data_IF_160746613897
#
_entry.id   IF_160746613897
#
_cell.length_a   1.000
_cell.length_b   1.000
_cell.length_c   1.000
_cell.angle_alpha   90.00
_cell.angle_beta   90.00
_cell.angle_gamma   90.00
#
_symmetry.space_group_name_H-M   'P 1'
#
loop_
_entity.id
_entity.type
_entity.pdbx_description
1 polymer ?
#
# COMPACT_ATOMS: atom_id res chain seq x y z
N UNK A 1 -14.20 26.05 16.26
CA UNK A 1 -13.59 24.68 16.33
C UNK A 1 -12.07 25.25 16.54
N UNK A 2 -11.26 25.21 17.50
CA UNK A 2 -9.46 25.27 17.39
C UNK A 2 -9.02 24.13 16.73
N UNK A 3 -8.26 24.92 15.90
CA UNK A 3 -7.41 24.11 14.77
C UNK A 3 -5.93 24.36 15.00
N UNK A 4 -5.59 23.14 15.47
CA UNK A 4 -4.45 22.62 15.87
C UNK A 4 -2.84 21.97 14.79
N UNK A 5 -1.69 22.35 15.03
CA UNK A 5 -0.62 22.51 13.88
C UNK A 5 0.34 21.85 14.80
N UNK A 6 1.15 20.80 14.16
CA UNK A 6 1.65 19.86 15.14
C UNK A 6 3.52 19.93 14.40
N UNK A 7 3.90 20.98 14.53
CA UNK A 7 5.40 20.64 14.28
C UNK A 7 6.50 19.59 14.92
N UNK A 8 6.82 18.99 13.94
CA UNK A 8 8.13 17.81 14.93
C UNK A 8 9.36 18.18 14.08
N UNK A 9 10.50 18.80 14.72
CA UNK A 9 11.71 18.91 14.16
C UNK A 9 12.73 17.50 14.39
N UNK A 10 12.35 16.67 15.37
CA UNK A 10 13.40 16.15 16.03
C UNK A 10 13.51 14.44 15.32
N UNK A 11 12.99 13.69 15.39
CA UNK A 11 12.74 12.16 15.68
C UNK A 11 13.59 11.95 17.02
N UNK A 12 12.66 10.81 17.66
CA UNK A 12 13.04 10.38 18.83
C UNK A 12 14.04 9.19 18.89
N UNK A 13 15.26 8.96 19.91
CA UNK A 13 15.85 7.82 19.80
C UNK A 13 15.36 7.14 20.86
N UNK A 14 16.34 5.57 21.16
CA UNK A 14 15.53 4.72 22.23
C UNK A 14 16.15 5.12 23.40
N UNK A 15 17.02 5.92 23.50
CA UNK A 15 17.05 6.98 25.05
C UNK A 15 16.05 7.88 25.20
N UNK A 16 15.71 8.58 24.72
CA UNK A 16 14.41 9.35 24.50
C UNK A 16 13.26 8.92 24.61
N UNK A 17 12.71 7.78 24.18
CA UNK A 17 11.59 6.54 24.97
C UNK A 17 11.50 6.41 26.27
N UNK A 18 13.26 5.90 26.58
CA UNK A 18 13.39 5.44 28.11
C UNK A 18 12.90 6.74 29.06
N UNK A 19 13.48 7.73 28.57
CA UNK A 19 13.15 8.86 29.73
C UNK A 19 11.77 9.20 29.18
N UNK A 20 11.18 8.81 28.25
CA UNK A 20 9.50 9.44 28.75
C UNK A 20 8.51 8.45 29.35
N UNK A 21 9.10 7.06 28.81
CA UNK A 21 8.41 6.30 29.83
C UNK A 21 9.28 5.70 31.39
N UNK A 22 10.18 6.07 31.67
CA UNK A 22 10.53 5.59 33.37
C UNK A 22 10.88 6.91 33.76
N UNK A 23 11.18 7.75 33.24
CA UNK A 23 11.21 8.90 34.23
C UNK A 23 10.15 10.22 34.11
N UNK A 24 9.82 10.61 33.01
CA UNK A 24 8.77 11.55 32.87
C UNK A 24 6.88 10.90 33.24
N UNK A 25 6.61 9.52 32.81
CA UNK A 25 5.69 8.99 33.37
C UNK A 25 5.68 8.87 35.29
N UNK A 26 6.56 9.45 35.88
CA UNK A 26 6.74 9.26 37.48
C UNK A 26 6.43 10.77 37.70
N UNK A 27 6.52 12.33 36.44
CA UNK A 27 6.32 13.49 36.84
C UNK A 27 5.12 13.69 36.62
N UNK A 28 4.11 13.67 35.40
CA UNK A 28 3.19 13.74 34.51
C UNK A 28 2.54 12.55 34.71
N UNK A 29 0.56 12.45 34.65
CA UNK A 29 0.32 11.78 34.29
C UNK A 29 0.40 10.06 33.14
N UNK A 30 0.49 8.85 33.13
CA UNK A 30 0.98 7.98 32.16
C UNK A 30 0.40 8.67 30.91
N UNK A 31 -1.37 9.45 30.45
CA UNK A 31 -2.02 9.87 29.18
C UNK A 31 -1.03 10.83 28.75
N UNK A 32 -0.45 11.87 29.91
CA UNK A 32 0.09 13.18 29.44
C UNK A 32 1.21 12.59 27.63
N UNK A 33 2.15 11.43 28.45
CA UNK A 33 3.02 10.91 28.16
C UNK A 33 2.47 10.49 26.72
N UNK A 34 1.51 9.43 26.84
CA UNK A 34 0.33 9.22 25.44
C UNK A 34 0.44 10.22 24.84
N UNK A 35 0.04 11.04 25.09
CA UNK A 35 -0.70 12.11 24.45
C UNK A 35 0.48 13.09 23.40
N UNK A 36 1.50 13.26 24.16
CA UNK A 36 3.06 13.80 23.44
C UNK A 36 3.44 12.83 22.48
N UNK A 37 3.71 11.66 22.61
CA UNK A 37 3.65 10.72 21.21
C UNK A 37 2.52 10.44 20.91
N UNK A 38 1.47 10.96 20.70
CA UNK A 38 0.54 10.11 19.36
C UNK A 38 0.80 12.13 18.99
N UNK A 39 1.36 12.97 19.86
CA UNK A 39 1.94 14.56 18.70
C UNK A 39 3.15 14.01 17.68
N UNK A 40 3.67 13.10 18.68
CA UNK A 40 4.92 12.83 17.66
C UNK A 40 4.89 12.10 16.47
N UNK A 41 3.66 11.52 16.63
CA UNK A 41 2.49 10.22 15.62
C UNK A 41 2.34 11.09 14.60
N UNK A 42 1.75 12.21 14.86
CA UNK A 42 0.59 12.98 14.14
C UNK A 42 1.55 14.04 13.01
N UNK A 43 2.71 14.53 13.76
CA UNK A 43 3.92 15.29 13.21
C UNK A 43 3.85 15.01 11.90
N UNK A 44 4.36 13.07 11.72
CA UNK A 44 4.21 12.74 10.43
C UNK A 44 3.19 12.49 9.26
N UNK A 45 2.34 12.80 10.03
CA UNK A 45 1.14 13.06 8.60
C UNK A 45 1.13 14.02 8.36
N UNK A 46 0.92 14.31 6.56
CA UNK A 46 0.93 15.31 5.60
C UNK A 46 -0.13 16.32 5.74
N UNK A 47 -1.29 16.10 6.55
CA UNK A 47 -2.14 17.16 6.76
C UNK A 47 -1.71 17.41 7.43
N UNK A 48 -1.02 19.31 7.32
CA UNK A 48 -0.61 19.22 9.15
C UNK A 48 -1.51 20.21 9.87
N UNK A 49 -2.58 19.97 9.83
CA UNK A 49 -3.82 20.28 10.69
C UNK A 49 -4.87 19.49 11.24
N UNK A 50 -5.13 19.54 12.73
CA UNK A 50 -5.79 18.43 13.43
C UNK A 50 -6.70 19.24 14.55
N UNK A 51 -7.99 18.41 14.77
CA UNK A 51 -8.73 19.21 15.77
C UNK A 51 -9.09 18.35 16.77
N UNK A 52 -9.27 18.84 18.25
CA UNK A 52 -9.60 18.09 19.30
C UNK A 52 -9.87 16.76 19.67
N UNK A 53 -11.04 16.52 18.58
CA UNK A 53 -11.80 15.46 18.52
C UNK A 53 -10.54 14.41 18.10
N UNK A 54 -10.00 14.67 16.86
CA UNK A 54 -8.94 13.64 16.33
C UNK A 54 -8.13 13.01 17.24
N UNK A 55 -7.29 14.17 18.33
CA UNK A 55 -6.61 14.20 19.50
C UNK A 55 -7.24 13.07 20.45
N UNK A 56 -8.82 12.96 20.75
CA UNK A 56 -9.69 12.61 21.66
C UNK A 56 -9.75 11.04 21.32
N UNK A 57 -10.21 10.72 20.44
CA UNK A 57 -10.80 9.88 19.89
C UNK A 57 -9.45 8.60 20.22
N UNK A 58 -8.29 9.17 19.45
CA UNK A 58 -6.57 8.62 19.98
C UNK A 58 -6.46 7.57 21.39
N UNK A 59 -6.82 8.94 21.80
CA UNK A 59 -6.67 8.89 23.17
C UNK A 59 -7.71 8.75 23.78
N UNK A 60 -8.88 8.19 23.81
CA UNK A 60 -10.22 7.71 24.38
C UNK A 60 -10.38 8.44 25.32
N UNK A 61 -10.01 9.79 25.15
CA UNK A 61 -10.53 11.17 26.26
C UNK A 61 -11.53 11.55 25.83
N UNK A 62 -12.33 12.23 26.98
CA UNK A 62 -13.20 13.63 26.41
C UNK A 62 -12.75 14.56 25.73
N UNK A 63 -13.01 15.49 24.81
CA UNK A 63 -12.69 16.22 23.61
C UNK A 63 -12.01 17.92 24.71
N UNK A 64 -12.42 18.14 26.09
CA UNK A 64 -12.07 18.80 27.10
C UNK A 64 -10.97 18.79 28.15
N UNK A 65 -10.54 16.94 28.19
CA UNK A 65 -9.70 16.82 28.89
C UNK A 65 -7.93 17.00 27.89
N UNK A 66 -8.41 16.99 26.65
CA UNK A 66 -7.10 17.41 25.16
C UNK A 66 -6.44 18.12 25.61
N UNK A 67 -6.94 19.74 25.71
CA UNK A 67 -6.34 20.67 26.26
C UNK A 67 -5.61 20.81 27.52
N UNK A 68 -6.25 20.08 28.66
CA UNK A 68 -5.16 19.88 29.95
C UNK A 68 -4.44 19.10 30.07
N UNK A 69 -4.15 17.95 28.78
CA UNK A 69 -3.25 17.22 28.62
C UNK A 69 -1.92 17.53 27.97
N UNK A 70 -1.99 18.58 26.92
CA UNK A 70 -1.07 19.35 26.18
C UNK A 70 -0.54 20.50 27.15
N UNK A 71 -1.52 21.05 27.66
CA UNK A 71 -1.05 22.05 28.78
C UNK A 71 0.14 20.96 29.70
N UNK A 72 -0.49 20.13 30.21
CA UNK A 72 0.30 19.32 31.04
C UNK A 72 2.18 19.08 30.08
N UNK A 73 1.74 18.87 29.05
CA UNK A 73 3.21 18.69 28.20
C UNK A 73 4.16 20.06 28.32
N UNK A 74 3.43 21.02 28.02
CA UNK A 74 4.19 22.36 28.03
C UNK A 74 4.45 22.79 29.42
N UNK A 75 4.05 22.49 30.31
CA UNK A 75 4.52 22.45 32.05
C UNK A 75 6.07 21.89 32.36
N UNK A 76 6.11 20.66 31.66
CA UNK A 76 7.26 19.90 31.77
C UNK A 76 8.00 20.05 30.93
N UNK A 77 8.10 20.77 29.41
CA UNK A 77 9.12 21.24 28.57
C UNK A 77 9.21 20.13 27.71
N UNK A 78 8.09 19.77 27.14
CA UNK A 78 8.09 18.71 25.97
C UNK A 78 7.67 19.41 25.29
N UNK A 79 6.86 20.59 25.55
CA UNK A 79 6.13 21.27 23.94
C UNK A 79 6.00 22.52 24.24
N UNK A 80 6.52 23.61 23.22
CA UNK A 80 5.90 25.24 23.26
C UNK A 80 4.79 25.12 22.67
N UNK A 81 3.96 26.33 23.33
CA UNK A 81 2.84 26.38 22.47
C UNK A 81 2.46 27.93 22.33
N UNK A 82 2.38 27.83 21.12
CA UNK A 82 1.36 29.12 20.39
C UNK A 82 0.18 29.63 19.63
N UNK A 83 -0.23 30.63 20.25
CA UNK A 83 -1.52 30.52 19.54
C UNK A 83 -1.56 32.09 18.20
N UNK A 84 -1.79 31.95 17.43
CA UNK A 84 -2.56 32.83 16.72
C UNK A 84 -3.50 32.93 16.22
N UNK A 85 -4.79 33.52 15.81
CA UNK A 85 -5.88 33.75 15.21
C UNK A 85 -6.98 32.51 15.17
N UNK A 86 -7.24 32.18 16.37
CA UNK A 86 -7.49 30.69 16.55
C UNK A 86 -7.08 29.38 16.01
N UNK A 87 -5.51 29.42 15.60
CA UNK A 87 -4.94 28.59 15.34
C UNK A 87 -3.81 28.02 16.35
N UNK A 88 -3.78 26.94 16.80
CA UNK A 88 -2.76 26.82 18.53
C UNK A 88 -1.98 25.60 17.21
N UNK A 89 -0.09 26.01 17.26
CA UNK A 89 0.77 25.70 16.87
C UNK A 89 1.45 25.26 18.05
N UNK A 90 1.98 24.20 18.08
CA UNK A 90 2.34 23.04 19.03
C UNK A 90 4.08 22.71 18.55
N UNK A 91 4.84 23.24 18.58
CA UNK A 91 6.59 22.76 18.28
C UNK A 91 6.91 21.83 19.52
N UNK A 92 6.96 20.47 19.16
CA UNK A 92 7.70 19.62 19.96
C UNK A 92 8.96 19.25 20.34
N UNK A 93 9.60 19.35 21.37
CA UNK A 93 10.99 19.17 22.07
C UNK A 93 11.34 17.59 22.53
N UNK A 94 12.53 17.50 22.29
CA UNK A 94 12.97 15.79 22.31
C UNK A 94 12.92 16.16 24.24
N UNK A 95 12.96 15.58 24.38
CA UNK A 95 12.74 14.47 26.01
C UNK A 95 14.43 15.01 26.63
N UNK A 96 14.53 15.48 27.80
CA UNK A 96 16.17 15.44 28.85
C UNK A 96 15.97 14.33 28.88
N UNK A 97 17.56 13.79 28.50
CA UNK A 97 18.32 12.61 29.25
C UNK A 97 17.73 12.32 30.58
N UNK A 98 17.82 11.08 31.22
CA UNK A 98 17.57 10.69 32.52
C UNK A 98 18.65 11.20 33.50
N UNK A 99 20.04 11.18 32.90
CA UNK A 99 20.70 12.09 33.83
C UNK A 99 20.48 13.63 33.71
N UNK A 100 20.38 14.17 32.61
CA UNK A 100 19.98 15.51 33.22
C UNK A 100 18.82 16.16 33.77
N UNK A 101 17.43 14.89 33.81
CA UNK A 101 16.04 14.94 34.43
C UNK A 101 16.17 15.18 35.60
N UNK A 102 17.40 13.89 36.32
CA UNK A 102 17.97 13.32 37.42
C UNK A 102 18.95 14.71 38.42
N UNK A 103 19.26 15.75 37.41
CA UNK A 103 20.46 16.43 38.09
C UNK A 103 19.60 17.75 37.81
N UNK A 104 18.11 17.91 37.46
CA UNK A 104 17.52 18.92 37.62
C UNK A 104 16.88 19.09 38.98
N UNK A 105 17.05 20.28 39.47
CA UNK A 105 16.68 21.19 40.71
C UNK A 105 14.81 20.23 41.01
N UNK A 106 14.22 20.55 40.42
CA UNK A 106 13.03 20.46 40.35
C UNK A 106 12.70 18.89 39.81
N UNK A 107 12.82 18.79 38.83
CA UNK A 107 12.09 16.78 38.50
C UNK A 107 12.96 15.90 39.43
N UNK A 108 14.96 16.32 39.69
CA UNK A 108 15.52 15.59 40.63
C UNK A 108 14.40 15.21 42.12
N UNK A 109 14.12 16.46 42.37
CA UNK A 109 13.32 16.22 43.71
C UNK A 109 11.86 15.68 43.76
N UNK A 110 11.34 16.11 42.75
CA UNK A 110 9.97 14.91 41.94
C UNK A 110 10.48 13.25 41.99
N UNK A 111 11.12 13.38 41.22
CA UNK A 111 12.04 11.82 41.63
C UNK A 111 12.12 11.48 42.47
N UNK A 112 12.88 12.21 43.85
CA UNK A 112 13.40 11.46 44.43
C UNK A 112 12.37 10.82 45.54
N UNK A 113 10.83 11.91 45.58
CA UNK A 113 10.17 11.43 46.31
C UNK A 113 9.30 10.06 45.72
N UNK A 114 9.31 9.81 44.66
CA UNK A 114 8.44 8.59 44.01
C UNK A 114 9.51 7.29 43.76
N UNK A 115 9.49 6.53 45.53
CA UNK A 115 10.30 5.41 45.35
C UNK A 115 10.15 4.49 44.41
N UNK A 116 10.53 4.13 43.08
CA UNK A 116 10.78 3.23 42.50
C UNK A 116 11.80 2.74 42.16
N UNK A 117 11.84 1.34 42.49
CA UNK A 117 13.12 0.47 42.60
C UNK A 117 13.46 0.56 41.35
N UNK A 118 12.73 0.62 40.22
CA UNK A 118 13.44 0.35 38.98
C UNK A 118 13.87 1.67 38.43
N UNK A 119 13.94 2.69 38.67
CA UNK A 119 15.06 4.06 39.13
C UNK A 119 16.52 3.72 40.13
N UNK A 120 15.82 3.09 40.90
CA UNK A 120 17.07 2.70 41.62
C UNK A 120 18.16 1.62 40.57
N UNK A 121 16.95 0.78 40.04
CA UNK A 121 17.85 -0.16 38.91
C UNK A 121 18.59 0.03 37.57
N UNK A 122 18.14 1.45 36.97
CA UNK A 122 18.56 2.03 36.11
C UNK A 122 20.04 2.72 36.69
N UNK A 123 20.17 3.36 37.76
CA UNK A 123 21.44 4.24 38.56
C UNK A 123 22.41 2.84 38.83
N UNK A 124 21.81 2.04 39.10
CA UNK A 124 22.62 0.47 39.53
C UNK A 124 22.87 -0.36 38.29
N UNK A 125 24.36 -0.59 37.51
CA UNK A 125 24.37 -1.43 36.42
C UNK A 125 23.16 -2.84 36.67
N UNK A 126 22.50 -3.26 35.68
CA UNK A 126 21.62 -4.26 35.79
C UNK A 126 22.15 -5.57 36.67
N UNK A 127 21.30 -6.06 37.42
CA UNK A 127 21.11 -7.55 38.23
C UNK A 127 21.20 -8.09 37.40
N UNK A 128 21.68 -9.31 37.18
CA UNK A 128 21.52 -10.42 36.40
C UNK A 128 20.46 -11.29 36.26
N UNK A 129 19.35 -11.55 35.04
CA UNK A 129 18.62 -12.31 35.65
C UNK A 129 18.33 -13.84 35.89
N UNK A 130 17.73 -14.37 37.18
CA UNK A 130 17.29 -15.51 38.01
C UNK A 130 16.95 -16.52 36.54
N UNK A 131 17.64 -17.62 36.78
CA UNK A 131 17.25 -18.32 35.69
C UNK A 131 15.98 -19.35 35.29
N UNK A 132 15.32 -18.84 36.58
CA UNK A 132 13.87 -19.71 36.68
C UNK A 132 12.60 -18.89 36.75
N UNK A 133 12.04 -18.66 35.64
CA UNK A 133 10.81 -18.23 35.90
C UNK A 133 10.42 -18.80 34.33
N UNK A 134 8.55 -18.79 35.26
CA UNK A 134 7.18 -19.77 34.13
C UNK A 134 6.60 -18.67 33.92
N UNK A 135 6.58 -18.37 32.48
CA UNK A 135 5.83 -17.20 31.60
C UNK A 135 4.47 -17.50 32.26
N UNK A 136 4.19 -16.65 33.45
CA UNK A 136 2.55 -16.52 33.78
C UNK A 136 1.66 -15.54 32.69
N UNK A 137 0.92 -16.19 31.88
CA UNK A 137 0.12 -14.69 30.98
C UNK A 137 -1.10 -14.79 31.79
N UNK A 138 -1.43 -13.48 31.79
CA UNK A 138 -2.80 -12.72 32.19
C UNK A 138 -3.70 -12.42 31.43
N UNK A 139 -4.77 -12.82 31.02
CA UNK A 139 -5.48 -12.53 29.95
C UNK A 139 -6.19 -10.96 30.10
N UNK A 140 -5.90 -10.37 29.00
CA UNK A 140 -6.35 -9.16 28.80
C UNK A 140 -7.80 -8.47 28.81
N UNK A 141 -8.15 -7.80 29.95
CA UNK A 141 -9.26 -6.94 30.12
C UNK A 141 -9.58 -6.26 29.43
N UNK A 142 -10.49 -6.87 28.54
CA UNK A 142 -11.55 -6.13 27.21
C UNK A 142 -11.94 -4.66 28.55
N UNK A 143 -12.01 -3.68 28.83
CA UNK A 143 -12.80 -2.91 28.80
C UNK A 143 -13.42 -2.13 27.70
N UNK A 144 -13.95 -1.73 27.46
CA UNK A 144 -14.77 -1.37 26.29
C UNK A 144 -13.92 -1.35 24.60
N UNK A 145 -15.19 -2.57 24.59
CA UNK A 145 -15.13 -2.89 22.82
C UNK A 145 -16.67 -3.34 22.93
N UNK A 146 -17.57 -1.94 22.40
CA UNK A 146 -19.12 -2.53 22.29
C UNK A 146 -18.79 -2.31 20.66
N UNK A 147 -18.26 -4.17 20.40
CA UNK A 147 -17.91 -4.06 19.01
C UNK A 147 -19.36 -4.48 18.37
N UNK A 148 -19.81 -3.81 17.42
CA UNK A 148 -20.80 -4.26 16.36
C UNK A 148 -20.88 -5.13 15.39
N UNK A 149 -21.94 -5.26 14.62
CA UNK A 149 -22.00 -6.46 13.93
C UNK A 149 -21.55 -5.88 12.41
N UNK A 150 -21.42 -3.92 12.15
CA UNK A 150 -20.93 -3.69 11.04
C UNK A 150 -19.33 -3.05 11.10
N UNK A 151 -19.28 -2.94 12.30
CA UNK A 151 -17.87 -2.89 12.84
C UNK A 151 -16.99 -3.82 12.31
N UNK A 152 -17.34 -5.01 12.83
CA UNK A 152 -17.09 -6.22 12.53
C UNK A 152 -16.93 -5.99 10.86
N UNK A 153 -18.16 -5.95 10.16
CA UNK A 153 -18.21 -6.21 9.01
C UNK A 153 -17.54 -5.35 8.05
N UNK A 154 -16.55 -4.28 8.69
CA UNK A 154 -15.90 -3.12 8.37
C UNK A 154 -14.35 -3.51 8.44
N UNK A 155 -14.02 -4.17 9.68
CA UNK A 155 -12.98 -4.59 10.20
C UNK A 155 -12.71 -6.04 9.11
N UNK A 156 -13.84 -6.85 9.10
CA UNK A 156 -13.05 -7.88 7.95
C UNK A 156 -13.26 -7.35 6.54
N UNK A 157 -13.48 -6.28 5.87
CA UNK A 157 -13.34 -5.61 4.86
C UNK A 157 -12.00 -4.77 4.94
N UNK A 158 -11.91 -4.07 5.83
CA UNK A 158 -10.21 -3.59 6.05
C UNK A 158 -8.90 -4.57 6.24
N UNK A 159 -9.38 -5.89 6.57
CA UNK A 159 -8.37 -7.30 6.73
C UNK A 159 -8.28 -7.91 5.82
N UNK A 160 -9.48 -8.50 5.43
CA UNK A 160 -9.23 -8.91 3.76
C UNK A 160 -8.12 -7.58 2.93
N UNK A 161 -8.44 -6.56 2.90
CA UNK A 161 -7.87 -5.69 1.82
C UNK A 161 -5.79 -5.71 2.23
N UNK A 162 -5.69 -6.39 3.21
CA UNK A 162 -4.41 -6.37 3.68
C UNK A 162 -3.60 -7.44 4.28
N UNK A 163 -4.67 -8.97 3.47
CA UNK A 163 -3.76 -9.89 3.81
C UNK A 163 -3.54 -11.18 2.58
N UNK A 164 -4.37 -10.92 1.74
CA UNK A 164 -4.15 -11.67 0.38
C UNK A 164 -3.36 -10.95 -1.15
N UNK A 165 -2.20 -10.29 -0.46
CA UNK A 165 -1.31 -10.37 -1.79
C UNK A 165 -1.78 -12.03 -2.56
N UNK A 166 -2.61 -12.42 -3.48
CA UNK A 166 -2.22 -13.58 -4.39
C UNK A 166 -0.87 -13.78 -4.58
N UNK A 167 0.13 -13.63 -3.87
CA UNK A 167 1.67 -14.17 -4.56
C UNK A 167 0.96 -15.20 -4.92
N UNK A 168 1.83 -15.11 -6.43
CA UNK A 168 1.72 -16.25 -6.88
C UNK A 168 2.78 -17.71 -6.46
N UNK A 169 3.23 -17.41 -6.28
CA UNK A 169 4.73 -18.39 -4.95
C UNK A 169 3.31 -18.48 -3.79
N UNK A 170 3.48 -19.57 -3.32
CA UNK A 170 3.11 -20.17 -2.01
C UNK A 170 3.99 -21.09 -1.41
N UNK A 171 4.99 -20.24 -0.86
CA UNK A 171 5.99 -20.45 0.40
C UNK A 171 5.33 -22.10 0.85
N UNK A 172 4.29 -22.38 1.78
CA UNK A 172 4.19 -23.60 2.57
C UNK A 172 3.69 -24.78 1.38
N UNK A 173 3.54 -24.61 0.12
CA UNK A 173 3.23 -25.31 -1.46
C UNK A 173 4.85 -25.51 -1.24
N UNK A 174 5.76 -24.65 -1.16
CA UNK A 174 7.18 -25.14 -1.73
C UNK A 174 7.48 -25.69 -1.14
N UNK A 175 7.86 -25.37 0.75
CA UNK A 175 8.12 -26.09 1.24
C UNK A 175 7.71 -27.98 1.60
N UNK A 176 6.28 -27.92 1.41
CA UNK A 176 5.61 -29.12 1.17
C UNK A 176 6.46 -30.31 0.12
N UNK A 177 7.04 -29.86 -0.83
CA UNK A 177 7.67 -30.27 -2.22
C UNK A 177 9.43 -30.43 -2.08
N UNK A 178 9.90 -29.66 -0.86
CA UNK A 178 10.72 -29.78 -0.55
C UNK A 178 11.42 -30.98 0.13
N UNK A 179 12.24 -31.62 0.41
CA UNK A 179 12.42 -32.62 1.45
C UNK A 179 13.98 -31.81 2.28
N UNK A 180 14.16 -32.11 2.93
CA UNK A 180 15.14 -32.09 3.76
C UNK A 180 16.68 -32.16 3.14
N UNK A 181 17.14 -33.29 2.07
CA UNK A 181 17.93 -32.92 1.32
C UNK A 181 17.83 -32.27 0.21
N UNK A 182 16.69 -31.53 -0.26
CA UNK A 182 16.85 -31.00 -1.27
C UNK A 182 17.00 -29.07 -0.44
N UNK A 183 16.03 -28.90 0.28
CA UNK A 183 15.99 -27.69 1.21
C UNK A 183 16.41 -27.98 2.71
N UNK A 184 18.01 -27.90 3.23
CA UNK A 184 18.09 -28.57 4.27
C UNK A 184 17.07 -27.48 5.44
N UNK A 185 16.63 -28.15 6.63
CA UNK A 185 15.84 -26.96 7.65
C UNK A 185 16.91 -25.95 8.30
N UNK A 186 18.36 -26.23 8.42
CA UNK A 186 19.14 -24.84 8.81
C UNK A 186 19.08 -23.68 7.78
N UNK A 187 18.48 -23.72 6.24
CA UNK A 187 18.48 -22.62 5.64
C UNK A 187 17.28 -22.40 5.45
N UNK A 188 15.74 -22.91 6.14
CA UNK A 188 14.86 -22.11 6.43
C UNK A 188 14.28 -21.29 7.07
N UNK A 189 15.36 -20.20 7.26
CA UNK A 189 14.73 -19.29 8.05
C UNK A 189 13.70 -18.33 7.17
N UNK A 190 13.48 -17.28 8.03
CA UNK A 190 12.41 -16.61 7.62
C UNK A 190 12.99 -15.69 6.22
N UNK A 191 14.20 -14.88 6.44
CA UNK A 191 14.78 -14.00 5.19
C UNK A 191 15.08 -14.49 4.13
N UNK A 192 15.95 -16.13 4.08
CA UNK A 192 15.62 -16.37 3.04
C UNK A 192 14.65 -16.94 2.17
N UNK A 193 13.25 -17.08 2.99
CA UNK A 193 12.28 -17.53 2.37
C UNK A 193 12.04 -16.54 1.76
N UNK A 194 11.55 -15.00 2.34
CA UNK A 194 11.31 -14.11 1.84
C UNK A 194 12.29 -13.45 0.55
N UNK A 195 13.10 -13.60 0.66
CA UNK A 195 14.30 -14.10 -0.77
C UNK A 195 13.82 -14.77 -1.96
N UNK A 196 13.35 -15.78 -1.56
CA UNK A 196 12.71 -17.17 -2.00
C UNK A 196 11.49 -16.52 -2.83
N UNK A 197 10.92 -16.08 -2.17
CA UNK A 197 9.14 -15.63 -2.25
C UNK A 197 9.47 -15.08 -3.55
N UNK A 198 10.39 -13.64 -2.80
CA UNK A 198 10.62 -12.42 -3.95
C UNK A 198 10.98 -12.69 -5.54
N UNK A 199 12.04 -13.30 -5.34
CA UNK A 199 12.74 -13.97 -6.62
C UNK A 199 11.64 -14.84 -7.17
N UNK A 200 10.87 -15.44 -6.65
CA UNK A 200 9.71 -16.15 -7.23
C UNK A 200 8.52 -15.58 -7.96
N UNK A 201 7.97 -14.76 -7.28
CA UNK A 201 6.53 -13.05 -7.87
C UNK A 201 7.69 -12.48 -8.47
N UNK A 202 8.78 -12.49 -8.76
CA UNK A 202 9.10 -11.45 -9.78
C UNK A 202 9.25 -12.22 -10.96
N UNK A 203 9.89 -13.65 -11.02
CA UNK A 203 10.45 -13.86 -12.03
C UNK A 203 9.18 -15.17 -12.46
N UNK A 204 7.87 -15.39 -11.57
CA UNK A 204 6.76 -15.95 -11.93
C UNK A 204 7.25 -17.55 -12.21
N UNK A 205 7.68 -17.93 -10.53
CA UNK A 205 8.78 -19.39 -10.70
C UNK A 205 7.37 -20.22 -9.51
N UNK A 206 7.20 -21.05 -10.60
CA UNK A 206 6.42 -22.11 -9.78
C UNK A 206 7.03 -22.70 -8.86
N UNK A 207 6.53 -23.62 -8.21
CA UNK A 207 6.44 -23.96 -6.57
C UNK A 207 7.99 -25.32 -6.81
N UNK A 208 7.48 -26.29 -8.03
CA UNK A 208 8.34 -27.12 -8.68
C UNK A 208 9.54 -26.74 -9.50
N UNK A 209 9.67 -25.54 -10.35
CA UNK A 209 10.73 -25.01 -10.75
C UNK A 209 11.48 -24.35 -10.12
N UNK A 210 10.99 -23.89 -8.96
CA UNK A 210 11.92 -23.12 -7.94
C UNK A 210 12.97 -24.06 -6.95
N UNK A 211 12.26 -25.03 -6.94
CA UNK A 211 12.78 -26.37 -6.15
C UNK A 211 14.13 -26.90 -7.13
N UNK A 212 13.64 -26.98 -8.05
CA UNK A 212 15.04 -27.36 -8.95
C UNK A 212 16.42 -26.08 -9.14
N UNK A 213 15.85 -25.17 -8.76
CA UNK A 213 16.72 -23.53 -9.27
C UNK A 213 17.67 -23.65 -7.28
N UNK A 214 16.68 -24.04 -6.58
CA UNK A 214 17.02 -24.07 -5.40
C UNK A 214 17.92 -24.81 -4.71
N UNK A 215 18.36 -26.48 -5.32
CA UNK A 215 18.67 -27.58 -5.14
C UNK A 215 20.37 -27.25 -5.78
N UNK A 216 20.46 -26.14 -6.78
CA UNK A 216 21.61 -25.94 -7.62
C UNK A 216 22.65 -25.08 -6.90
N UNK A 217 22.06 -24.65 -5.99
CA UNK A 217 22.57 -23.00 -5.16
C UNK A 217 23.19 -23.68 -4.02
N UNK A 218 22.36 -24.90 -3.61
CA UNK A 218 23.16 -25.05 -1.97
C UNK A 218 24.26 -26.12 -2.58
N UNK A 219 25.10 -25.72 -1.22
CA UNK A 219 26.52 -26.50 -1.21
C UNK A 219 26.56 -27.10 0.20
N UNK A 220 26.59 -28.32 -0.29
CA UNK A 220 26.18 -29.50 0.86
C UNK A 220 27.37 -29.49 2.04
N UNK A 221 28.82 -29.45 0.97
CA UNK A 221 29.95 -29.40 2.27
C UNK A 221 30.15 -28.32 3.20
N UNK A 222 29.81 -27.33 2.37
CA UNK A 222 30.18 -25.88 2.86
C UNK A 222 28.66 -25.59 3.87
N UNK A 223 27.95 -25.83 4.11
CA UNK A 223 26.75 -25.73 4.28
C UNK A 223 26.72 -24.21 4.05
N UNK A 224 26.75 -23.66 2.56
CA UNK A 224 26.26 -22.32 2.16
C UNK A 224 25.16 -22.17 1.13
N UNK A 225 24.12 -21.13 0.81
CA UNK A 225 23.24 -20.99 0.18
C UNK A 225 23.85 -19.65 -0.57
N UNK A 226 23.90 -19.59 -2.23
CA UNK A 226 24.44 -18.38 -2.55
C UNK A 226 23.12 -17.98 -3.64
N UNK A 227 22.67 -17.12 -2.74
CA UNK A 227 20.83 -16.70 -3.50
C UNK A 227 21.26 -15.60 -4.57
N UNK A 228 22.64 -15.26 -4.67
CA UNK A 228 22.87 -14.52 -6.09
C UNK A 228 22.92 -15.56 -7.33
N UNK A 229 23.06 -16.55 -7.02
CA UNK A 229 23.13 -17.92 -8.13
C UNK A 229 21.61 -18.55 -8.34
N UNK A 230 20.95 -18.06 -7.32
CA UNK A 230 19.74 -18.05 -7.65
C UNK A 230 19.35 -17.69 -8.24
N UNK A 231 18.99 -16.23 -8.23
CA UNK A 231 19.15 -14.91 -9.03
C UNK A 231 19.14 -15.27 -10.78
N UNK A 232 20.78 -15.58 -10.54
CA UNK A 232 20.80 -15.55 -12.08
C UNK A 232 20.46 -17.27 -12.45
N UNK A 233 20.23 -18.40 -11.92
CA UNK A 233 19.88 -19.53 -12.50
C UNK A 233 18.37 -18.88 -13.29
N UNK A 234 17.95 -18.70 -12.17
CA UNK A 234 16.42 -18.44 -12.90
C UNK A 234 16.02 -17.38 -13.54
N UNK A 235 16.95 -16.12 -13.73
CA UNK A 235 17.13 -14.76 -14.91
C UNK A 235 17.66 -15.86 -16.49
N UNK A 236 18.52 -16.60 -16.27
CA UNK A 236 19.29 -17.48 -17.14
C UNK A 236 18.28 -18.36 -18.18
N UNK A 237 17.61 -19.32 -16.98
CA UNK A 237 16.72 -20.24 -17.70
C UNK A 237 15.04 -20.24 -18.00
N UNK A 238 14.58 -19.25 -17.11
CA UNK A 238 13.18 -18.99 -17.47
C UNK A 238 12.67 -17.94 -18.64
N UNK A 239 14.05 -17.52 -19.28
CA UNK A 239 13.94 -16.77 -20.49
C UNK A 239 13.55 -17.21 -22.00
N UNK A 240 13.01 -19.04 -21.64
CA UNK A 240 13.53 -19.51 -23.12
C UNK A 240 12.04 -20.12 -23.20
N UNK A 241 11.55 -20.85 -22.04
CA UNK A 241 10.28 -21.66 -22.48
C UNK A 241 8.76 -20.84 -22.95
N UNK A 242 8.96 -20.92 -24.27
CA UNK A 242 7.61 -20.95 -24.94
C UNK A 242 5.91 -20.69 -24.49
N UNK A 243 5.61 -19.79 -23.82
CA UNK A 243 4.30 -19.76 -23.67
C UNK A 243 3.16 -20.10 -25.12
N UNK A 244 3.40 -20.91 -25.13
CA UNK A 244 2.68 -22.00 -27.12
C UNK A 244 0.96 -22.05 -26.36
N UNK A 245 0.65 -22.17 -25.06
CA UNK A 245 -0.53 -22.34 -24.55
C UNK A 245 -1.14 -21.79 -23.99
N UNK A 246 -1.48 -20.26 -24.43
CA UNK A 246 -2.86 -19.09 -23.62
C UNK A 246 -3.71 -19.61 -23.31
N UNK A 247 -3.88 -20.12 -21.70
CA UNK A 247 -5.49 -20.51 -21.04
C UNK A 247 -5.61 -19.54 -20.33
N UNK A 248 -6.62 -19.20 -20.60
CA UNK A 248 -7.68 -17.77 -19.70
C UNK A 248 -7.54 -18.30 -18.26
N UNK A 249 -7.52 -19.80 -18.05
CA UNK A 249 -7.46 -19.95 -16.34
C UNK A 249 -6.24 -19.44 -15.78
N UNK A 250 -5.01 -19.41 -16.66
CA UNK A 250 -3.54 -19.21 -15.89
C UNK A 250 -3.95 -18.17 -14.82
N UNK A 251 -2.94 -17.95 -13.89
CA UNK A 251 -2.92 -16.55 -13.01
C UNK A 251 -2.76 -15.53 -13.64
N UNK A 252 -3.35 -14.37 -13.70
CA UNK A 252 -3.49 -13.09 -13.76
C UNK A 252 -1.93 -12.59 -14.29
N UNK A 253 -1.12 -12.60 -13.62
CA UNK A 253 0.51 -12.37 -13.86
C UNK A 253 1.31 -13.06 -14.99
N UNK A 254 0.62 -14.59 -15.01
CA UNK A 254 1.40 -15.61 -15.80
C UNK A 254 0.51 -15.24 -17.24
N UNK A 255 -0.21 -14.91 -17.35
CA UNK A 255 -1.13 -14.65 -18.77
C UNK A 255 -0.38 -13.72 -19.07
N UNK A 256 -0.44 -12.29 -18.20
CA UNK A 256 0.14 -11.55 -18.80
C UNK A 256 1.35 -11.38 -19.30
N UNK A 257 2.29 -12.01 -18.94
CA UNK A 257 3.72 -12.00 -19.27
C UNK A 257 3.68 -12.74 -20.33
N UNK A 258 2.65 -13.85 -20.30
CA UNK A 258 2.87 -14.79 -21.80
C UNK A 258 2.07 -14.00 -22.89
N UNK A 259 1.44 -12.79 -22.85
CA UNK A 259 0.76 -11.85 -23.34
C UNK A 259 2.53 -11.29 -24.37
N UNK A 260 3.64 -11.14 -23.69
CA UNK A 260 4.36 -10.21 -23.56
C UNK A 260 5.44 -11.11 -24.25
N UNK A 261 5.51 -11.84 -24.64
CA UNK A 261 6.73 -13.14 -24.82
C UNK A 261 7.66 -13.59 -23.92
N UNK A 262 7.06 -13.29 -22.61
CA UNK A 262 7.50 -13.75 -21.54
C UNK A 262 8.69 -13.17 -20.83
N UNK A 263 8.43 -11.50 -21.34
CA UNK A 263 8.98 -10.48 -20.53
C UNK A 263 8.74 -10.17 -18.92
N UNK A 264 9.91 -9.90 -18.10
CA UNK A 264 9.08 -9.85 -16.85
C UNK A 264 8.72 -8.20 -16.87
N UNK A 265 7.13 -8.78 -15.80
CA UNK A 265 6.55 -7.71 -15.26
C UNK A 265 7.35 -6.45 -14.88
N UNK A 266 6.72 -5.41 -15.19
CA UNK A 266 7.66 -4.13 -14.37
C UNK A 266 6.54 -4.03 -13.24
N UNK A 267 7.10 -3.39 -12.51
CA UNK A 267 6.61 -3.15 -11.28
C UNK A 267 5.36 -2.28 -11.29
N UNK A 268 5.17 -1.54 -12.51
CA UNK A 268 3.84 -0.50 -12.83
C UNK A 268 3.34 -1.25 -13.23
N UNK A 269 3.37 -2.14 -13.82
CA UNK A 269 2.36 -3.18 -14.34
C UNK A 269 1.51 -4.11 -14.30
N UNK A 270 2.58 -4.45 -12.77
CA UNK A 270 1.50 -5.46 -11.95
C UNK A 270 0.78 -5.05 -10.93
N UNK A 271 1.26 -3.43 -10.13
CA UNK A 271 0.51 -2.50 -9.25
C UNK A 271 -1.06 -1.56 -10.46
N UNK A 272 -0.61 -1.96 -11.53
CA UNK A 272 -2.21 -1.19 -12.42
C UNK A 272 -3.14 -2.97 -12.26
N UNK A 273 -2.10 -4.34 -13.15
CA UNK A 273 -2.79 -5.50 -12.67
C UNK A 273 -3.99 -5.54 -11.69
N UNK A 274 -3.07 -5.25 -10.34
CA UNK A 274 -3.89 -5.32 -9.06
C UNK A 274 -4.96 -4.11 -9.15
N UNK A 275 -4.58 -3.11 -9.05
CA UNK A 275 -5.36 -2.33 -8.84
C UNK A 275 -6.86 -2.22 -10.18
N UNK A 276 -6.70 -2.88 -11.50
CA UNK A 276 -7.81 -3.53 -12.18
C UNK A 276 -8.84 -4.39 -11.24
N UNK A 277 -8.04 -5.28 -10.74
CA UNK A 277 -8.60 -6.36 -10.18
C UNK A 277 -9.31 -5.84 -9.07
N UNK A 278 -9.03 -5.45 -7.85
CA UNK A 278 -10.08 -4.56 -7.13
C UNK A 278 -11.12 -4.01 -7.87
N UNK A 279 -10.68 -2.87 -8.25
CA UNK A 279 -11.50 -2.53 -9.53
C UNK A 279 -12.36 -3.19 -9.88
N UNK A 280 -12.46 -4.08 -10.95
CA UNK A 280 -13.31 -4.57 -11.27
C UNK A 280 -13.67 -6.15 -11.10
N UNK A 281 -14.86 -6.89 -10.48
CA UNK A 281 -15.18 -7.68 -9.85
C UNK A 281 -15.82 -8.97 -10.97
N UNK A 282 -14.59 -9.40 -11.95
CA UNK A 282 -14.55 -10.27 -12.71
C UNK A 282 -14.30 -11.49 -12.45
N UNK A 283 -14.94 -12.84 -13.52
CA UNK A 283 -14.33 -13.72 -13.08
C UNK A 283 -12.62 -14.12 -13.69
N UNK A 284 -12.14 -15.22 -13.36
CA UNK A 284 -10.77 -15.33 -13.67
C UNK A 284 -10.76 -15.53 -15.20
N UNK A 285 -11.12 -15.69 -16.01
CA UNK A 285 -11.34 -16.13 -17.55
C UNK A 285 -11.60 -14.56 -17.92
N UNK A 286 -12.49 -13.69 -17.76
CA UNK A 286 -13.07 -12.93 -18.00
C UNK A 286 -12.27 -12.10 -17.77
N UNK A 287 -11.47 -11.84 -16.59
CA UNK A 287 -10.37 -10.72 -16.36
C UNK A 287 -9.20 -10.99 -17.54
N UNK A 288 -8.97 -12.14 -17.54
CA UNK A 288 -7.48 -12.87 -18.52
C UNK A 288 -7.68 -12.10 -19.47
N UNK A 289 -9.23 -12.10 -20.57
CA UNK A 289 -9.46 -11.72 -21.58
C UNK A 289 -9.45 -10.05 -21.91
N UNK A 290 -9.85 -9.31 -20.58
CA UNK A 290 -10.20 -8.10 -20.21
C UNK A 290 -8.33 -7.66 -20.81
N UNK A 291 -7.39 -8.41 -20.37
CA UNK A 291 -5.95 -8.45 -20.77
C UNK A 291 -5.62 -8.35 -21.66
N UNK A 292 -5.85 -9.05 -22.20
CA UNK A 292 -5.34 -9.50 -23.58
C UNK A 292 -6.35 -8.08 -24.36
N UNK A 293 -7.41 -8.22 -24.21
CA UNK A 293 -8.29 -6.70 -25.38
C UNK A 293 -7.36 -5.69 -25.08
N UNK A 294 -7.20 -4.98 -24.01
CA UNK A 294 -6.58 -3.94 -23.63
C UNK A 294 -5.11 -4.10 -24.65
N UNK A 295 -4.05 -5.17 -24.03
CA UNK A 295 -2.98 -4.92 -24.81
C UNK A 295 -3.13 -4.92 -26.73
N UNK A 296 -4.22 -5.74 -27.12
CA UNK A 296 -4.40 -5.67 -28.79
C UNK A 296 -4.51 -4.31 -29.52
N UNK A 297 -6.23 -3.66 -28.52
CA UNK A 297 -6.86 -2.68 -28.66
C UNK A 297 -5.19 -1.44 -28.99
N UNK A 298 -4.94 -1.32 -27.85
CA UNK A 298 -3.41 -0.67 -27.24
C UNK A 298 -2.44 -0.25 -28.03
N UNK A 299 -2.45 -1.08 -29.16
CA UNK A 299 -0.70 -1.40 -29.78
C UNK A 299 0.26 -2.11 -28.58
N UNK A 300 0.07 -2.66 -28.22
CA UNK A 300 1.01 -2.54 -26.48
C UNK A 300 1.22 -1.66 -25.53
N UNK A 301 0.35 -0.91 -25.63
CA UNK A 301 0.62 0.16 -24.16
C UNK A 301 -0.63 -0.16 -23.56
N UNK A 302 -0.43 -0.60 -22.29
CA UNK A 302 -0.69 -0.95 -21.16
C UNK A 302 -1.16 0.40 -19.71
N UNK A 303 -1.95 1.23 -20.02
CA UNK A 303 -2.30 2.61 -19.28
C UNK A 303 -3.23 2.45 -18.22
N UNK A 304 -2.87 2.61 -16.95
CA UNK A 304 -4.16 3.29 -16.22
C UNK A 304 -5.76 3.73 -16.97
N UNK A 305 -5.32 4.95 -17.53
CA UNK A 305 -6.72 5.56 -18.13
C UNK A 305 -7.43 4.92 -19.13
N UNK A 306 -6.77 4.29 -19.98
CA UNK A 306 -7.33 3.20 -21.26
C UNK A 306 -7.82 2.05 -20.70
N UNK A 307 -6.89 1.33 -19.87
CA UNK A 307 -7.23 0.10 -18.80
C UNK A 307 -8.91 0.39 -18.67
N UNK A 308 -9.10 1.73 -18.05
CA UNK A 308 -10.41 2.26 -16.67
C UNK A 308 -11.54 2.18 -17.93
N UNK A 309 -10.98 3.03 -18.97
CA UNK A 309 -12.11 3.04 -20.24
C UNK A 309 -12.69 1.95 -20.73
N UNK A 310 -11.30 1.05 -21.08
CA UNK A 310 -12.56 -0.68 -21.25
C UNK A 310 -12.74 -1.40 -19.89
N UNK A 311 -12.26 -1.36 -19.09
CA UNK A 311 -13.58 -2.01 -17.73
C UNK A 311 -14.64 -1.65 -17.89
N UNK A 312 -15.00 -0.20 -17.79
CA UNK A 312 -16.09 0.44 -17.40
C UNK A 312 -16.94 0.27 -18.60
N UNK A 313 -16.72 0.02 -19.93
CA UNK A 313 -17.71 0.06 -21.02
C UNK A 313 -17.93 -1.51 -20.47
N UNK A 314 -17.33 -2.67 -20.42
CA UNK A 314 -17.95 -3.55 -19.50
C UNK A 314 -18.90 -3.49 -19.12
N UNK A 315 -18.48 -3.22 -17.54
CA UNK A 315 -19.09 -2.98 -16.55
C UNK A 315 -21.00 -2.37 -16.83
N UNK A 316 -20.35 -1.10 -18.18
CA UNK A 316 -21.64 -0.38 -18.68
C UNK A 316 -22.49 -1.40 -19.38
N UNK A 317 -21.50 -2.32 -20.10
CA UNK A 317 -22.26 -2.88 -21.06
C UNK A 317 -23.01 -4.77 -20.18
N UNK A 318 -22.66 -4.70 -19.02
CA UNK A 318 -22.97 -5.48 -17.97
C UNK A 318 -22.25 -7.29 -18.65
N UNK A 319 -21.01 -7.06 -18.68
CA UNK A 319 -20.54 -8.17 -19.18
C UNK A 319 -20.30 -9.26 -17.90
N UNK A 320 -20.62 -10.47 -18.27
CA UNK A 320 -20.35 -11.44 -16.16
C UNK A 320 -19.45 -12.61 -17.12
N UNK A 321 -19.28 -12.61 -18.51
CA UNK A 321 -18.97 -14.09 -18.82
C UNK A 321 -17.62 -14.00 -19.89
N UNK A 322 -16.81 -15.06 -19.98
CA UNK A 322 -15.95 -14.57 -21.34
C UNK A 322 -16.31 -14.46 -22.72
N UNK A 323 -18.32 -15.32 -22.83
CA UNK A 323 -18.59 -15.38 -24.07
C UNK A 323 -19.15 -14.11 -24.61
N UNK A 324 -19.95 -13.29 -23.35
CA UNK A 324 -20.76 -11.76 -23.34
C UNK A 324 -19.37 -11.17 -23.82
N UNK A 325 -18.15 -11.06 -22.99
CA UNK A 325 -16.94 -10.36 -23.50
C UNK A 325 -17.01 -10.42 -24.78
N UNK A 326 -16.61 -11.69 -25.24
CA UNK A 326 -16.32 -11.76 -26.71
C UNK A 326 -17.18 -11.24 -27.87
N UNK A 327 -18.42 -11.12 -26.99
CA UNK A 327 -19.52 -10.83 -28.23
C UNK A 327 -19.24 -9.75 -27.98
N UNK A 328 -19.63 -8.69 -26.98
CA UNK A 328 -19.20 -7.39 -26.83
C UNK A 328 -17.62 -6.75 -27.63
N UNK A 329 -16.79 -7.27 -27.53
CA UNK A 329 -15.69 -7.01 -28.38
C UNK A 329 -15.85 -6.76 -30.22
N UNK A 330 -16.48 -8.37 -30.13
CA UNK A 330 -16.97 -8.10 -32.04
C UNK A 330 -17.98 -7.42 -32.67
N UNK A 331 -18.71 -6.59 -31.27
CA UNK A 331 -19.83 -5.97 -31.74
C UNK A 331 -18.65 -4.85 -31.93
N UNK A 332 -18.25 -4.52 -31.28
CA UNK A 332 -17.25 -2.97 -31.46
C UNK A 332 -16.75 -3.04 -32.64
N UNK A 333 -15.84 -4.48 -32.94
CA UNK A 333 -15.00 -3.72 -34.31
C UNK A 333 -16.11 -3.80 -35.30
N UNK A 334 -17.31 -4.41 -35.95
CA UNK A 334 -17.54 -4.58 -36.52
C UNK A 334 -18.50 -3.06 -36.75
N UNK A 335 -18.76 -2.13 -36.24
CA UNK A 335 -19.02 -0.67 -36.09
C UNK A 335 -18.65 -0.19 -36.56
N UNK A 336 -16.99 -0.13 -36.59
CA UNK A 336 -16.02 0.54 -37.34
C UNK A 336 -15.78 -0.03 -38.83
N UNK A 337 -16.94 -1.02 -39.57
CA UNK A 337 -16.34 -1.24 -40.87
C UNK A 337 -17.51 -0.79 -42.13
N UNK A 338 -18.72 -0.01 -41.40
CA UNK A 338 -19.62 0.32 -41.97
C UNK A 338 -19.79 1.62 -42.00
N UNK A 339 -19.64 2.93 -42.04
CA UNK A 339 -19.65 3.98 -42.32
C UNK A 339 -19.88 4.69 -43.66
N UNK A 340 -20.32 4.28 -44.38
CA UNK A 340 -20.91 4.73 -45.73
C UNK A 340 -21.45 6.09 -45.35
N UNK A 341 -20.88 7.17 -45.60
CA UNK A 341 -21.53 8.52 -44.92
C UNK A 341 -22.56 9.14 -45.76
N UNK A 342 -24.29 8.38 -45.74
CA UNK A 342 -25.06 8.90 -46.74
C UNK A 342 -24.98 10.51 -45.88
N UNK A 343 -24.96 11.56 -46.74
CA UNK A 343 -25.01 13.01 -45.88
C UNK A 343 -26.75 12.95 -46.38
N UNK A 344 -27.04 14.23 -45.48
CA UNK A 344 -28.76 14.07 -45.19
C UNK A 344 -29.18 14.94 -46.57
N UNK A 345 -30.05 14.36 -47.00
CA UNK A 345 -31.17 15.14 -48.05
C UNK A 345 -31.67 16.80 -47.67
N UNK A 346 -30.63 17.61 -47.10
CA UNK A 346 -31.03 19.22 -47.31
C UNK A 346 -31.17 19.57 -48.49
N UNK A 347 -29.88 19.49 -49.26
CA UNK A 347 -29.18 19.94 -50.36
C UNK A 347 -30.21 20.15 -51.88
N UNK A 348 -31.27 19.22 -51.70
CA UNK A 348 -31.57 18.50 -52.79
C UNK A 348 -33.34 19.56 -53.34
N UNK A 349 -33.30 20.72 -52.76
CA UNK A 349 -34.15 21.42 -53.12
C UNK A 349 -34.24 22.80 -52.82
N UNK A 350 -33.27 23.22 -53.41
CA UNK A 350 -33.09 24.85 -54.37
C UNK A 350 -32.75 25.10 -55.79
N UNK A 351 -33.76 24.87 -56.83
CA UNK A 351 -34.02 25.21 -57.79
C UNK A 351 -32.37 26.21 -57.92
N UNK A 352 -31.19 26.05 -57.87
CA UNK A 352 -30.81 27.37 -58.04
C UNK A 352 -30.11 27.40 -59.66
N UNK A 353 -30.48 26.99 -60.09
CA UNK A 353 -29.69 26.96 -61.63
C UNK A 353 -30.13 28.12 -62.53
N UNK A 354 -31.00 28.84 -61.91
CA UNK A 354 -31.51 30.40 -62.35
C UNK A 354 -30.76 31.31 -62.15
N UNK A 355 -30.21 31.73 -60.81
CA UNK A 355 -29.37 32.53 -60.38
C UNK A 355 -27.75 32.98 -60.57
N UNK A 356 -27.11 31.72 -60.66
CA UNK A 356 -25.61 31.11 -60.62
C UNK A 356 -25.23 31.87 -61.97
N UNK A 357 -25.85 31.68 -63.09
CA UNK A 357 -25.62 31.66 -64.56
C UNK A 357 -25.86 33.15 -64.87
N UNK A 358 -26.49 33.84 -63.67
CA UNK A 358 -26.80 35.44 -63.92
C UNK A 358 -25.98 36.35 -63.20
N UNK A 359 -25.06 35.44 -61.88
CA UNK A 359 -24.20 36.30 -61.24
C UNK A 359 -22.87 35.89 -61.72
N UNK A 360 -22.82 35.05 -62.77
CA UNK A 360 -21.69 34.97 -63.21
C UNK A 360 -21.44 35.82 -64.67
N UNK A 361 -22.73 36.41 -65.39
CA UNK A 361 -22.55 36.93 -66.29
C UNK A 361 -22.61 38.22 -65.61
N UNK A 362 -22.81 39.06 -64.37
CA UNK A 362 -22.74 39.82 -63.72
C UNK A 362 -21.01 40.66 -62.97
N UNK A 363 -20.57 39.06 -62.65
CA UNK A 363 -19.25 39.48 -62.58
C UNK A 363 -18.44 39.23 -63.74
N UNK A 364 -18.51 39.20 -64.73
CA UNK A 364 -18.12 39.28 -66.27
C UNK A 364 -18.08 40.44 -66.66
N UNK A 365 -18.96 41.03 -66.90
CA UNK A 365 -19.08 42.52 -67.02
C UNK A 365 -18.71 43.60 -66.30
N UNK A 366 -18.42 43.16 -64.86
CA UNK A 366 -17.46 43.90 -63.87
C UNK A 366 -16.03 43.92 -64.20
N UNK A 367 -15.61 42.91 -64.68
CA UNK A 367 -13.97 42.79 -65.59
C UNK A 367 -13.78 43.40 -66.51
N UNK A 368 -14.38 43.61 -67.22
CA UNK A 368 -14.51 44.53 -68.81
C UNK A 368 -14.58 45.84 -68.78
N UNK A 369 -14.97 46.80 -67.64
CA UNK A 369 -15.31 48.02 -67.86
C UNK A 369 -14.20 48.90 -66.45
#
# INVERSE_FOLDING_TARGET
>A
MKKWIIHHPITLSTQDLNALQLAYSLIVTPQTVSMYMLCCAFSTIREGSFTSHDLAIHLNVFDHEVEPLLQSCVSVGLCEWYEQNNVITLVLKAPLSITQLTDHPLFGRLLSTQESLYLKALMMKYPPLSQNLTPTSFKYNQRQLSWDESQEQNFQKQTIQSSTQDSFFKPNLFLNLCTDIIFPMVFRTPEIMQTIENIANTYLVDEASMRKYVSKVINYDKQTINLDKLLQNVKTMHQVSGYTNLSYQQHHLSFFTALNEGRPIIQKDQQLIEYLKEKYTFDQETFNFLLETILKSSQGRFTRKYAEQIGESWVRAKVKNIEDAKRYVTSQTSVTSSKVVQLPDYYDQVDDSHDKENLLKQLKEMDDE
#
